data_IF_656772349495
#
_entry.id   IF_656772349495
#
_cell.length_a   1.000
_cell.length_b   1.000
_cell.length_c   1.000
_cell.angle_alpha   90.00
_cell.angle_beta   90.00
_cell.angle_gamma   90.00
#
_symmetry.space_group_name_H-M   'P 1'
#
loop_
_entity.id
_entity.type
_entity.pdbx_description
1 polymer ?
#
# COMPACT_ATOMS: atom_id res chain seq x y z
N UNK A 1 30.46 -15.73 3.53
CA UNK A 1 31.16 -14.46 4.99
C UNK A 1 31.49 -13.70 3.93
N UNK A 2 32.67 -13.69 2.80
CA UNK A 2 32.84 -12.49 2.22
C UNK A 2 32.18 -11.56 2.01
N UNK A 3 31.02 -10.99 1.44
CA UNK A 3 29.91 -10.31 1.17
C UNK A 3 29.82 -9.39 2.39
N UNK A 4 29.67 -10.23 3.73
CA UNK A 4 29.00 -9.68 5.02
C UNK A 4 29.94 -8.61 5.32
N UNK A 5 31.55 -9.31 5.58
CA UNK A 5 32.36 -8.51 5.59
C UNK A 5 32.99 -7.17 4.60
N UNK A 6 32.81 -7.34 3.38
CA UNK A 6 32.39 -5.80 2.47
C UNK A 6 31.72 -5.10 3.15
N UNK A 7 30.47 -5.64 3.62
CA UNK A 7 28.98 -4.59 3.99
C UNK A 7 29.40 -4.01 5.09
N UNK A 8 30.14 -4.47 6.55
CA UNK A 8 30.17 -4.14 7.76
C UNK A 8 31.61 -3.39 7.42
N UNK A 9 32.36 -3.69 6.49
CA UNK A 9 33.82 -2.85 7.25
C UNK A 9 34.42 -2.41 5.73
N UNK A 10 35.30 -1.36 6.41
CA UNK A 10 36.24 -0.76 4.72
C UNK A 10 37.59 -0.70 5.76
N UNK A 11 38.81 -0.24 4.91
CA UNK A 11 39.89 -0.23 5.00
C UNK A 11 40.29 1.39 4.70
N UNK A 12 40.40 1.84 5.77
CA UNK A 12 41.07 3.59 6.13
C UNK A 12 42.43 3.76 6.39
N UNK A 13 43.61 4.18 5.68
CA UNK A 13 44.63 3.97 6.20
C UNK A 13 45.74 2.66 6.57
N UNK A 14 45.41 1.67 5.51
CA UNK A 14 45.72 0.32 5.84
C UNK A 14 44.67 -0.39 7.47
N UNK A 15 44.00 0.59 7.98
CA UNK A 15 42.74 -0.29 8.86
C UNK A 15 42.07 -0.60 8.68
N UNK A 16 41.53 -1.45 9.16
CA UNK A 16 39.90 -2.09 9.25
C UNK A 16 38.81 -1.69 10.38
N UNK A 17 38.09 -0.87 9.67
CA UNK A 17 36.68 0.28 10.46
C UNK A 17 35.53 -0.32 10.08
N UNK A 18 35.03 -0.39 11.07
CA UNK A 18 33.02 -0.71 11.03
C UNK A 18 32.70 0.27 10.28
N UNK A 19 31.93 -0.02 9.30
CA UNK A 19 31.11 1.20 8.64
C UNK A 19 29.66 1.73 9.62
N UNK A 20 29.58 2.55 9.78
CA UNK A 20 28.52 3.29 10.58
C UNK A 20 27.04 3.71 9.73
N UNK A 21 26.42 3.00 10.79
CA UNK A 21 24.78 2.64 10.21
C UNK A 21 23.88 4.50 9.97
N UNK A 22 24.73 5.92 10.27
CA UNK A 22 23.91 6.47 10.55
C UNK A 22 24.86 7.97 9.19
N UNK A 23 25.64 7.08 8.47
CA UNK A 23 26.95 8.13 7.68
C UNK A 23 26.62 7.65 6.44
N UNK A 24 25.33 6.95 5.80
CA UNK A 24 24.62 5.89 4.36
C UNK A 24 26.21 5.10 3.81
N UNK A 25 26.75 4.63 4.73
CA UNK A 25 28.02 3.83 4.32
C UNK A 25 27.31 2.07 4.19
N UNK A 26 26.45 2.18 5.03
CA UNK A 26 25.67 0.76 4.68
C UNK A 26 24.87 0.71 3.51
N UNK A 27 24.93 -0.29 3.32
CA UNK A 27 23.90 -0.68 1.81
C UNK A 27 22.17 -0.55 2.17
N UNK A 28 21.53 -0.30 1.51
CA UNK A 28 19.93 -0.49 2.07
C UNK A 28 19.66 -1.45 2.37
N UNK A 29 18.47 -1.67 3.94
CA UNK A 29 18.58 -3.06 4.07
C UNK A 29 17.83 -4.05 3.10
N UNK A 30 17.25 -3.24 1.35
CA UNK A 30 16.95 -4.50 0.96
C UNK A 30 17.80 -5.69 0.45
N UNK A 31 19.39 -4.88 0.62
CA UNK A 31 20.55 -5.87 0.02
C UNK A 31 21.75 -6.35 1.44
N UNK A 32 21.35 -5.22 2.49
CA UNK A 32 22.03 -5.21 3.50
C UNK A 32 21.76 -7.23 4.09
N UNK A 33 23.15 -7.75 4.05
CA UNK A 33 23.13 -9.50 4.76
C UNK A 33 23.44 -8.66 6.67
N UNK A 34 22.12 -9.32 7.21
CA UNK A 34 22.03 -9.08 8.75
C UNK A 34 22.73 -10.61 9.31
N UNK A 35 22.27 -11.57 8.95
CA UNK A 35 22.84 -13.01 9.46
C UNK A 35 23.50 -13.77 7.85
N UNK A 36 25.10 -13.87 8.23
CA UNK A 36 25.49 -15.27 7.37
C UNK A 36 24.75 -16.25 7.70
N UNK A 37 24.05 -16.98 8.19
CA UNK A 37 22.81 -18.14 8.30
C UNK A 37 22.00 -18.06 7.39
N UNK A 38 21.16 -17.02 7.30
CA UNK A 38 20.36 -16.37 6.26
C UNK A 38 20.37 -15.09 5.34
N UNK A 39 20.50 -15.41 4.21
CA UNK A 39 21.23 -14.39 3.25
C UNK A 39 20.00 -13.53 2.93
N UNK A 40 18.98 -14.41 3.22
CA UNK A 40 17.46 -13.86 2.67
C UNK A 40 16.76 -13.00 3.88
N UNK A 41 16.71 -13.20 4.62
CA UNK A 41 16.23 -11.90 5.56
C UNK A 41 16.46 -11.15 5.43
N UNK A 42 15.88 -9.91 5.58
CA UNK A 42 15.59 -8.90 5.35
C UNK A 42 15.82 -8.05 6.91
N UNK A 43 15.82 -6.68 7.47
CA UNK A 43 15.38 -5.67 8.32
C UNK A 43 14.64 -4.82 7.90
N UNK A 44 13.52 -5.11 8.97
CA UNK A 44 12.76 -3.91 7.90
C UNK A 44 12.07 -3.53 9.60
N UNK A 45 11.28 -2.06 9.08
CA UNK A 45 10.59 -1.07 10.66
C UNK A 45 9.51 -1.13 9.91
N UNK A 46 8.00 -1.05 10.51
CA UNK A 46 6.83 -0.80 10.35
C UNK A 46 6.51 0.04 11.55
N UNK A 47 6.59 1.20 11.59
CA UNK A 47 6.14 2.21 12.95
C UNK A 47 6.89 1.76 13.97
N UNK A 48 7.05 1.39 15.27
CA UNK A 48 7.56 1.14 15.98
C UNK A 48 8.38 -0.18 16.30
N UNK A 49 7.40 -1.11 15.65
CA UNK A 49 7.82 -2.61 15.09
C UNK A 49 9.26 -2.46 14.43
N UNK A 50 9.99 -3.67 14.69
CA UNK A 50 11.04 -3.75 13.84
C UNK A 50 11.05 -5.28 13.99
N UNK A 51 12.07 -6.38 12.79
CA UNK A 51 11.96 -7.02 12.83
C UNK A 51 13.44 -7.60 11.67
N UNK A 52 13.85 -8.58 11.90
CA UNK A 52 14.48 -9.63 10.73
C UNK A 52 13.75 -10.64 10.25
N UNK A 53 13.61 -11.00 8.64
CA UNK A 53 12.84 -12.02 8.23
C UNK A 53 12.12 -11.67 6.91
N UNK A 54 11.34 -11.86 7.14
CA UNK A 54 10.30 -12.04 6.23
C UNK A 54 9.31 -11.51 6.35
N UNK A 55 8.27 -11.41 5.42
CA UNK A 55 6.58 -10.81 5.49
C UNK A 55 5.79 -11.73 5.50
N UNK A 56 4.69 -12.09 5.48
CA UNK A 56 3.50 -13.23 5.34
C UNK A 56 2.20 -12.29 4.70
N UNK A 57 1.63 -12.76 3.51
CA UNK A 57 0.80 -11.61 3.34
C UNK A 57 -0.44 -13.04 3.28
N UNK A 58 -2.15 -12.64 3.58
CA UNK A 58 -2.96 -13.52 3.57
C UNK A 58 -3.92 -12.61 2.90
N UNK A 59 -5.05 -13.93 1.97
CA UNK A 59 -6.05 -13.20 1.41
C UNK A 59 -6.79 -14.15 1.98
N UNK A 60 -8.11 -13.31 2.52
CA UNK A 60 -9.17 -14.19 2.75
C UNK A 60 -11.09 -14.01 2.58
N UNK A 61 -12.14 -15.02 2.66
CA UNK A 61 -13.10 -14.54 2.36
C UNK A 61 -13.44 -13.64 3.17
N UNK A 62 -14.24 -13.20 3.22
CA UNK A 62 -15.35 -12.09 4.00
C UNK A 62 -16.57 -12.05 4.08
N UNK A 63 -17.34 -12.96 3.60
CA UNK A 63 -18.78 -12.97 2.93
C UNK A 63 -19.40 -13.28 4.53
N UNK A 64 -20.23 -12.63 5.02
CA UNK A 64 -21.18 -12.70 6.47
C UNK A 64 -21.66 -14.33 6.32
N UNK A 65 -21.91 -15.08 5.24
CA UNK A 65 -22.63 -16.45 5.84
C UNK A 65 -21.44 -17.44 5.05
N UNK A 66 -20.51 -16.97 5.85
CA UNK A 66 -19.62 -18.27 5.06
C UNK A 66 -18.15 -18.38 6.44
N UNK A 67 -17.50 -19.80 6.71
CA UNK A 67 -16.35 -19.74 7.36
C UNK A 67 -15.44 -18.94 7.18
N UNK A 68 -14.95 -17.54 6.71
CA UNK A 68 -14.02 -16.78 6.35
C UNK A 68 -12.61 -17.89 6.38
N UNK A 69 -12.43 -18.22 4.98
CA UNK A 69 -11.39 -19.28 4.51
C UNK A 69 -10.20 -18.36 4.42
N UNK A 70 -8.91 -18.79 4.68
CA UNK A 70 -7.63 -17.90 4.17
C UNK A 70 -7.51 -19.02 2.51
N UNK A 71 -7.74 -17.58 1.32
CA UNK A 71 -7.49 -18.30 0.05
C UNK A 71 -5.89 -18.46 -0.63
N UNK A 72 -5.40 -17.00 -0.09
CA UNK A 72 -4.03 -17.43 -0.66
C UNK A 72 -3.07 -16.63 0.76
N UNK A 73 -1.90 -17.59 0.24
CA UNK A 73 -0.59 -17.34 1.11
C UNK A 73 0.26 -16.54 0.18
N UNK A 74 0.84 -15.94 0.67
CA UNK A 74 2.52 -14.81 -0.41
C UNK A 74 3.48 -14.82 0.96
N UNK A 75 4.68 -15.18 1.03
CA UNK A 75 5.78 -14.78 1.48
C UNK A 75 6.84 -14.11 0.72
N UNK A 76 7.35 -12.84 1.14
CA UNK A 76 8.02 -12.15 1.02
C UNK A 76 9.35 -11.54 1.84
N UNK A 77 10.17 -11.72 1.21
CA UNK A 77 11.74 -10.67 2.12
C UNK A 77 10.32 -9.57 2.92
N UNK A 78 11.03 -9.06 3.80
CA UNK A 78 10.43 -8.03 4.63
C UNK A 78 10.60 -6.65 4.18
N UNK A 79 11.14 -6.62 3.00
CA UNK A 79 11.59 -5.09 2.20
C UNK A 79 11.02 -5.12 1.09
N UNK A 80 10.54 -6.05 0.61
CA UNK A 80 9.19 -5.79 -0.50
C UNK A 80 8.15 -5.27 -0.02
N UNK A 81 7.62 -4.22 -0.78
CA UNK A 81 6.52 -3.69 -0.97
C UNK A 81 4.86 -4.18 -1.34
N UNK A 82 4.61 -3.68 -0.53
CA UNK A 82 2.86 -4.69 -0.52
C UNK A 82 2.48 -4.23 -2.29
N UNK A 83 2.46 -2.66 -2.73
CA UNK A 83 2.25 -3.10 -3.70
C UNK A 83 2.84 -4.01 -4.76
N UNK A 84 4.14 -3.83 -4.43
CA UNK A 84 4.44 -4.76 -5.51
C UNK A 84 4.78 -6.29 -5.49
N UNK A 85 3.90 -6.55 -4.32
CA UNK A 85 3.56 -7.94 -3.72
C UNK A 85 1.94 -8.57 -4.77
N UNK A 86 1.20 -7.15 -4.17
CA UNK A 86 -0.22 -7.65 -4.80
C UNK A 86 -0.11 -8.36 -6.51
N UNK A 87 0.03 -7.29 -7.83
CA UNK A 87 0.03 -8.65 -8.40
C UNK A 87 0.43 -10.25 -8.46
N UNK A 88 1.23 -10.62 -8.18
CA UNK A 88 1.87 -11.75 -7.65
C UNK A 88 0.31 -12.52 -6.72
N UNK A 89 -0.16 -12.05 -5.63
CA UNK A 89 -0.66 -12.54 -4.69
C UNK A 89 -2.68 -12.64 -5.78
N UNK A 90 -2.53 -12.04 -6.91
CA UNK A 90 -3.58 -11.77 -7.60
C UNK A 90 -3.22 -13.44 -8.51
N UNK A 91 -2.05 -12.93 -9.30
CA UNK A 91 -2.09 -14.19 -10.32
C UNK A 91 -1.96 -15.57 -9.25
N UNK A 92 -1.42 -15.54 -8.24
CA UNK A 92 -1.69 -16.93 -7.15
C UNK A 92 -3.09 -17.46 -7.42
N UNK A 93 -3.84 -16.42 -6.71
CA UNK A 93 -5.66 -16.37 -7.21
C UNK A 93 -6.25 -17.10 -8.56
N UNK A 94 -5.73 -16.32 -9.53
CA UNK A 94 -5.48 -16.71 -10.75
C UNK A 94 -5.63 -18.33 -11.16
N UNK A 95 -4.27 -18.34 -10.64
CA UNK A 95 -4.02 -19.97 -11.44
C UNK A 95 -4.43 -20.83 -10.59
N UNK A 96 -5.47 -21.07 -9.38
CA UNK A 96 -5.87 -21.27 -8.49
C UNK A 96 -7.65 -21.30 -8.95
N UNK A 97 -7.86 -20.59 -9.62
CA UNK A 97 -9.63 -20.31 -10.04
C UNK A 97 -10.32 -19.59 -8.64
N UNK A 98 -9.30 -18.86 -7.87
CA UNK A 98 -9.96 -18.38 -6.69
C UNK A 98 -9.84 -16.77 -6.56
N UNK A 99 -9.93 -16.27 -7.88
CA UNK A 99 -9.82 -14.65 -8.20
C UNK A 99 -11.56 -14.38 -7.54
N UNK A 100 -11.75 -13.39 -6.81
CA UNK A 100 -12.73 -12.51 -6.30
C UNK A 100 -13.03 -11.34 -7.40
N UNK A 101 -14.40 -11.06 -7.36
CA UNK A 101 -14.99 -9.68 -7.75
C UNK A 101 -14.65 -8.86 -7.19
N UNK A 102 -14.43 -8.44 -5.90
CA UNK A 102 -13.86 -7.35 -5.26
C UNK A 102 -12.33 -7.81 -4.58
N UNK A 103 -11.53 -7.13 -4.42
CA UNK A 103 -10.74 -7.35 -3.49
C UNK A 103 -10.31 -6.32 -2.42
N UNK A 104 -10.97 -6.49 -1.26
CA UNK A 104 -10.58 -5.45 -0.33
C UNK A 104 -9.34 -5.30 0.35
N UNK A 105 -8.44 -4.07 -0.07
CA UNK A 105 -7.08 -4.19 0.65
C UNK A 105 -6.73 -2.85 1.52
N UNK A 106 -5.58 -3.08 2.24
CA UNK A 106 -4.81 -1.84 2.69
C UNK A 106 -4.23 -0.68 1.82
N UNK A 107 -4.06 0.49 2.19
CA UNK A 107 -4.15 1.66 1.11
C UNK A 107 -2.63 1.13 0.74
N UNK A 108 -1.39 0.35 1.42
CA UNK A 108 -0.02 -0.05 0.80
C UNK A 108 -0.36 -0.69 -0.60
N UNK A 109 -1.41 -1.41 -0.86
CA UNK A 109 -1.91 -2.26 -1.60
C UNK A 109 -2.27 -1.56 -3.22
N UNK A 110 -2.84 -0.27 -2.51
CA UNK A 110 -3.30 0.92 -3.52
C UNK A 110 -2.86 1.41 -4.36
N UNK A 111 -2.56 1.51 -5.98
CA UNK A 111 -1.81 2.46 -6.68
C UNK A 111 -2.59 2.41 -7.83
N UNK A 112 -3.11 3.63 -8.41
CA UNK A 112 -3.51 3.83 -9.51
C UNK A 112 -2.89 3.10 -11.04
N UNK A 113 -1.92 2.76 -10.80
CA UNK A 113 -1.72 1.43 -11.89
C UNK A 113 -2.12 0.40 -11.28
N UNK A 114 -1.81 0.03 -9.93
CA UNK A 114 -2.55 -1.45 -9.71
C UNK A 114 -4.61 -1.21 -9.72
N UNK A 115 -5.18 -0.38 -9.47
CA UNK A 115 -6.52 -0.19 -10.22
C UNK A 115 -6.77 -0.41 -11.29
N UNK A 116 -6.19 -0.17 -12.55
CA UNK A 116 -5.99 -0.26 -13.59
C UNK A 116 -5.45 -1.87 -13.85
N UNK A 117 -4.27 -2.80 -13.36
CA UNK A 117 -3.85 -3.73 -13.52
C UNK A 117 -5.58 -5.17 -13.01
N UNK A 118 -5.47 -4.67 -11.82
CA UNK A 118 -6.19 -5.98 -10.99
C UNK A 118 -7.53 -6.03 -12.25
N UNK A 119 -8.43 -4.84 -12.78
CA UNK A 119 -9.74 -4.75 -13.28
C UNK A 119 -8.98 -5.52 -14.75
N UNK A 120 -8.01 -4.98 -15.74
CA UNK A 120 -7.93 -5.57 -16.61
C UNK A 120 -7.40 -6.77 -16.94
N UNK A 121 -6.16 -7.02 -16.04
CA UNK A 121 -5.38 -8.65 -15.98
C UNK A 121 -6.82 -9.78 -15.75
N UNK A 122 -7.52 -8.91 -14.12
CA UNK A 122 -8.28 -10.17 -13.57
C UNK A 122 -9.17 -10.15 -13.64
N UNK A 123 -9.76 -8.79 -14.02
CA UNK A 123 -11.38 -8.54 -13.27
C UNK A 123 -11.63 -8.15 -12.39
N UNK A 124 -10.41 -8.19 -11.17
CA UNK A 124 -10.93 -7.71 -9.80
C UNK A 124 -11.10 -6.22 -9.71
N UNK A 125 -12.25 -5.98 -9.03
CA UNK A 125 -12.57 -4.75 -8.76
C UNK A 125 -11.50 -4.57 -7.39
N UNK A 126 -10.30 -3.73 -7.42
CA UNK A 126 -9.52 -3.97 -5.98
C UNK A 126 -9.95 -2.00 -5.51
N UNK A 127 -10.40 -2.77 -4.24
CA UNK A 127 -11.23 -1.74 -2.91
C UNK A 127 -10.34 -1.62 -1.96
N UNK A 128 -9.57 0.07 -1.79
CA UNK A 128 -8.82 0.33 -0.79
C UNK A 128 -8.52 1.78 -0.59
N UNK A 129 -8.31 1.99 0.93
CA UNK A 129 -8.46 3.88 0.07
C UNK A 129 -7.91 4.24 -0.63
N UNK A 130 -8.02 5.13 -1.30
CA UNK A 130 -7.36 6.32 -1.99
C UNK A 130 -6.17 6.60 -1.50
N UNK A 131 -4.95 6.84 -2.37
CA UNK A 131 -3.53 7.50 -1.24
C UNK A 131 -4.04 8.90 -2.00
N UNK A 132 -4.12 9.36 -0.23
CA UNK A 132 -4.14 10.87 -0.30
C UNK A 132 -2.84 11.71 -0.98
N UNK A 133 -3.23 13.15 -1.85
CA UNK A 133 -2.19 13.95 -2.02
C UNK A 133 -1.40 14.42 -0.74
N UNK A 134 -0.20 14.27 -0.78
CA UNK A 134 0.54 14.50 0.29
C UNK A 134 1.21 15.76 -0.01
N UNK A 135 1.31 16.49 -0.90
CA UNK A 135 1.74 17.52 -1.05
C UNK A 135 1.48 19.14 -0.25
N UNK A 136 2.02 20.07 -0.31
CA UNK A 136 1.34 20.96 0.75
C UNK A 136 0.36 21.71 0.54
N UNK A 137 -0.08 21.65 -0.97
CA UNK A 137 -1.24 22.53 -1.40
C UNK A 137 -2.19 21.70 -1.07
N UNK A 138 -2.04 20.34 -1.12
CA UNK A 138 -3.07 19.15 -0.75
C UNK A 138 -3.79 19.60 1.07
N UNK A 139 -2.36 19.29 1.48
CA UNK A 139 -2.72 19.16 3.10
C UNK A 139 -2.86 20.60 3.53
N UNK A 140 -2.70 21.85 2.70
CA UNK A 140 -3.13 23.26 2.99
C UNK A 140 -4.43 23.32 3.65
N UNK A 141 -4.99 22.42 2.25
CA UNK A 141 -6.89 22.40 1.82
C UNK A 141 -7.87 23.67 1.70
N UNK A 142 -6.23 24.93 0.55
CA UNK A 142 -6.90 26.35 0.31
C UNK A 142 -7.01 26.19 -1.24
N UNK A 143 -7.77 25.04 -1.40
CA UNK A 143 -8.37 24.77 -2.86
C UNK A 143 -7.04 25.21 -4.31
N UNK A 144 -6.13 24.12 -3.51
CA UNK A 144 -4.81 24.57 -4.68
C UNK A 144 -4.16 23.19 -4.82
N UNK A 145 -4.43 22.47 -4.20
CA UNK A 145 -4.27 20.94 -4.63
C UNK A 145 -4.10 20.54 -6.32
N UNK A 146 -3.60 19.33 -6.65
CA UNK A 146 -4.01 18.78 -7.86
C UNK A 146 -5.48 19.08 -8.46
N UNK A 147 -5.82 18.16 -7.64
CA UNK A 147 -7.32 17.74 -7.37
C UNK A 147 -8.34 18.64 -8.27
N UNK A 148 -8.11 19.98 -7.73
CA UNK A 148 -8.84 21.27 -7.87
C UNK A 148 -9.09 21.98 -8.81
N UNK A 149 -7.50 21.60 -9.93
CA UNK A 149 -7.79 21.63 -11.03
C UNK A 149 -8.51 21.09 -12.14
N UNK A 150 -9.06 21.50 -13.02
CA UNK A 150 -10.06 21.36 -13.75
C UNK A 150 -8.99 20.52 -15.20
N UNK A 151 -9.39 19.69 -15.30
CA UNK A 151 -8.35 18.95 -16.33
C UNK A 151 -9.33 18.15 -17.21
N UNK A 152 -9.15 18.95 -18.84
CA UNK A 152 -10.01 18.33 -19.95
C UNK A 152 -8.60 17.49 -20.80
N UNK A 153 -8.88 16.17 -21.03
CA UNK A 153 -7.99 14.94 -21.59
C UNK A 153 -8.13 15.55 -22.64
N UNK A 154 -8.70 15.63 -23.57
CA UNK A 154 -9.39 16.07 -24.96
C UNK A 154 -9.15 16.99 -25.51
N UNK A 155 -9.11 18.09 -25.18
CA UNK A 155 -8.36 19.88 -25.24
C UNK A 155 -6.76 19.54 -24.98
N UNK A 156 -6.24 18.64 -24.40
CA UNK A 156 -4.98 18.46 -23.55
C UNK A 156 -4.54 19.79 -22.83
N UNK A 157 -5.52 20.01 -21.63
CA UNK A 157 -5.98 21.44 -21.30
C UNK A 157 -6.14 21.67 -19.94
N UNK A 158 -5.30 21.95 -18.87
CA UNK A 158 -5.96 21.91 -17.31
C UNK A 158 -6.33 23.65 -17.35
N UNK A 159 -7.61 23.60 -16.49
CA UNK A 159 -7.82 24.90 -15.55
C UNK A 159 -7.60 24.98 -14.30
N UNK A 160 -7.08 26.18 -13.99
CA UNK A 160 -6.67 26.43 -12.65
C UNK A 160 -7.84 26.87 -11.76
N UNK A 161 -7.91 26.97 -10.40
CA UNK A 161 -8.91 27.22 -9.56
C UNK A 161 -9.60 28.91 -10.01
N UNK A 162 -8.57 30.06 -10.65
CA UNK A 162 -8.37 30.76 -10.96
C UNK A 162 -9.10 31.19 -12.62
N UNK A 163 -9.50 30.36 -13.10
CA UNK A 163 -10.00 29.96 -14.14
C UNK A 163 -9.08 30.78 -15.39
N UNK A 164 -7.75 30.27 -14.97
CA UNK A 164 -6.89 30.73 -16.11
C UNK A 164 -6.40 28.94 -16.71
N UNK A 165 -6.44 29.24 -18.22
CA UNK A 165 -5.68 27.71 -18.77
C UNK A 165 -4.38 27.48 -18.74
N UNK A 166 -4.07 26.34 -18.94
CA UNK A 166 -2.59 25.89 -18.69
C UNK A 166 -1.89 26.00 -20.18
N UNK A 167 -0.72 26.52 -20.69
CA UNK A 167 0.04 26.83 -21.16
C UNK A 167 1.02 25.76 -22.14
N UNK A 168 0.79 24.62 -21.18
CA UNK A 168 1.81 23.53 -21.87
C UNK A 168 0.98 22.23 -21.83
N UNK A 169 1.18 21.16 -22.20
CA UNK A 169 1.03 19.98 -22.19
C UNK A 169 1.81 18.95 -21.88
N UNK A 170 3.01 18.21 -21.55
CA UNK A 170 3.42 17.49 -22.14
C UNK A 170 3.45 16.32 -21.05
N UNK A 171 3.51 15.57 -22.71
CA UNK A 171 3.47 13.95 -22.21
C UNK A 171 4.71 13.39 -21.78
N UNK A 172 5.11 12.80 -20.80
CA UNK A 172 6.54 11.94 -20.38
C UNK A 172 6.41 10.79 -20.13
N UNK A 173 7.30 9.88 -19.47
CA UNK A 173 7.49 8.71 -19.00
C UNK A 173 8.36 9.17 -17.51
N UNK A 174 7.82 8.25 -16.63
CA UNK A 174 8.06 8.61 -14.83
C UNK A 174 8.65 7.24 -14.87
N UNK A 175 9.73 6.41 -14.92
CA UNK A 175 9.75 5.29 -14.07
C UNK A 175 9.03 3.79 -14.97
N UNK A 176 8.54 4.41 -16.49
CA UNK A 176 8.26 3.63 -17.43
C UNK A 176 6.82 4.22 -17.24
N UNK A 177 5.73 4.66 -16.41
CA UNK A 177 4.83 5.02 -16.11
C UNK A 177 4.09 6.18 -16.86
N UNK A 178 3.26 6.94 -17.37
CA UNK A 178 2.98 7.22 -18.23
C UNK A 178 2.32 8.28 -17.12
N UNK A 179 2.77 10.16 -17.82
CA UNK A 179 2.92 11.34 -16.90
C UNK A 179 2.17 12.23 -17.68
N UNK A 180 1.29 13.17 -17.50
CA UNK A 180 1.39 14.43 -17.76
C UNK A 180 1.83 15.57 -17.19
N UNK A 181 2.95 16.40 -17.53
CA UNK A 181 3.61 17.64 -16.98
C UNK A 181 2.60 19.07 -17.81
N UNK A 182 1.71 19.47 -16.73
CA UNK A 182 1.29 20.28 -17.23
C UNK A 182 1.92 21.88 -16.23
N UNK A 183 2.03 22.72 -17.54
CA UNK A 183 2.56 24.34 -16.75
C UNK A 183 1.41 25.48 -16.72
N UNK A 184 1.64 26.32 -16.02
CA UNK A 184 0.74 27.74 -16.07
C UNK A 184 1.39 28.83 -16.77
N UNK A 185 0.53 29.59 -17.01
CA UNK A 185 1.79 31.39 -17.74
C UNK A 185 2.10 31.88 -16.68
N UNK A 186 3.40 32.26 -16.64
CA UNK A 186 4.15 33.12 -15.76
C UNK A 186 3.38 34.48 -15.67
N UNK A 187 2.63 34.67 -16.72
CA UNK A 187 1.68 36.30 -16.79
C UNK A 187 0.38 36.25 -15.88
N UNK A 188 -0.08 34.85 -15.70
CA UNK A 188 -1.29 34.87 -14.84
C UNK A 188 -0.79 34.45 -13.68
N UNK A 189 0.14 33.30 -13.12
CA UNK A 189 0.80 33.20 -12.00
C UNK A 189 1.02 34.57 -11.02
N UNK A 190 1.98 35.63 -12.06
CA UNK A 190 2.83 36.35 -11.59
C UNK A 190 1.63 37.07 -10.68
N UNK A 191 0.71 38.06 -11.05
CA UNK A 191 -0.26 38.95 -10.52
C UNK A 191 -0.93 37.94 -9.76
N UNK A 192 -1.14 37.07 -9.62
CA UNK A 192 -2.54 35.95 -9.33
C UNK A 192 -2.61 36.25 -7.38
N UNK A 193 -3.93 36.47 -6.48
CA UNK A 193 -3.67 37.14 -5.44
C UNK A 193 -3.53 36.07 -4.33
N UNK A 194 -3.85 34.51 -5.15
CA UNK A 194 -3.41 33.30 -4.82
C UNK A 194 -2.31 32.59 -4.87
N UNK A 195 -1.27 32.96 -5.50
CA UNK A 195 -0.06 32.56 -5.88
C UNK A 195 0.38 31.88 -4.63
N UNK A 196 0.57 32.53 -3.39
CA UNK A 196 1.35 32.44 -2.36
C UNK A 196 0.62 30.64 -2.00
N UNK A 197 -0.70 30.64 -1.97
CA UNK A 197 -1.21 29.29 -1.37
C UNK A 197 -0.81 28.28 -2.57
N UNK A 198 -0.60 28.41 -4.14
CA UNK A 198 -0.74 27.78 -4.64
C UNK A 198 0.99 27.35 -5.43
N UNK A 199 1.56 28.37 -5.85
CA UNK A 199 3.06 27.80 -5.93
C UNK A 199 4.17 28.83 -4.96
N UNK A 200 4.90 27.89 -4.97
CA UNK A 200 6.14 28.93 -4.37
C UNK A 200 7.04 29.35 -5.69
N UNK A 201 7.14 28.81 -6.34
CA UNK A 201 7.88 29.18 -7.87
C UNK A 201 7.23 30.53 -8.97
N UNK A 202 7.97 30.60 -9.79
CA UNK A 202 7.53 31.81 -11.06
C UNK A 202 6.22 31.33 -11.44
N UNK A 203 5.99 30.01 -11.66
CA UNK A 203 4.12 29.40 -11.94
C UNK A 203 4.49 28.11 -11.37
N UNK A 204 2.71 28.49 -11.66
CA UNK A 204 2.40 26.65 -11.19
C UNK A 204 2.71 25.63 -12.65
N UNK A 205 3.08 24.34 -12.08
CA UNK A 205 3.02 23.08 -12.49
C UNK A 205 2.82 22.15 -11.80
N UNK A 206 1.99 21.58 -12.86
CA UNK A 206 1.18 20.02 -11.93
C UNK A 206 1.82 18.86 -12.78
N UNK A 207 1.82 17.79 -11.92
CA UNK A 207 2.26 16.51 -12.49
C UNK A 207 1.34 15.88 -12.04
N UNK A 208 0.29 14.43 -13.15
CA UNK A 208 -0.69 14.39 -13.45
C UNK A 208 -0.21 12.66 -14.26
N UNK A 209 -1.02 11.76 -13.47
CA UNK A 209 -0.63 9.79 -14.05
C UNK A 209 -1.47 10.67 -15.61
N UNK A 210 -1.61 10.01 -16.11
CA UNK A 210 -2.24 10.18 -17.57
C UNK A 210 -2.99 8.87 -17.90
N UNK A 211 -3.55 8.96 -18.67
CA UNK A 211 -4.88 7.57 -19.75
C UNK A 211 -5.54 7.24 -18.61
N UNK A 212 -5.57 5.84 -18.56
CA UNK A 212 -6.77 4.87 -17.89
C UNK A 212 -6.23 5.27 -15.87
N UNK A 213 -4.45 4.99 -15.57
CA UNK A 213 -4.27 5.25 -14.39
C UNK A 213 -5.22 6.63 -13.78
N UNK A 214 -4.58 7.86 -14.44
CA UNK A 214 -5.77 9.00 -13.78
C UNK A 214 -7.43 9.06 -13.70
N UNK A 215 -8.15 8.29 -14.49
CA UNK A 215 -9.35 7.50 -14.52
C UNK A 215 -9.81 6.90 -12.78
N UNK A 216 -8.53 5.98 -13.23
CA UNK A 216 -8.83 5.09 -12.10
C UNK A 216 -8.98 5.18 -10.53
N UNK A 217 -7.72 6.40 -10.58
CA UNK A 217 -7.43 6.77 -9.51
C UNK A 217 -8.60 7.98 -8.92
N UNK A 218 -9.15 8.75 -9.89
CA UNK A 218 -10.34 9.60 -9.52
C UNK A 218 -11.77 8.77 -9.18
N UNK A 219 -11.68 7.63 -10.11
CA UNK A 219 -12.76 7.15 -9.83
C UNK A 219 -12.64 6.75 -8.42
N UNK A 220 -11.90 6.27 -7.73
CA UNK A 220 -11.53 5.61 -6.33
C UNK A 220 -11.80 6.77 -5.24
N UNK A 221 -11.45 7.80 -5.77
CA UNK A 221 -11.53 8.79 -4.39
C UNK A 221 -12.79 9.75 -4.59
N UNK A 222 -13.74 9.72 -5.62
CA UNK A 222 -15.39 9.65 -5.79
C UNK A 222 -15.84 8.55 -4.85
N UNK A 223 -15.51 7.23 -4.88
CA UNK A 223 -15.96 6.06 -4.30
C UNK A 223 -15.96 6.20 -2.91
N UNK A 224 -14.20 6.56 -2.40
CA UNK A 224 -13.82 7.49 -0.94
C UNK A 224 -15.18 7.99 -0.37
N UNK A 225 -15.53 8.99 -0.96
CA UNK A 225 -16.23 9.87 -0.26
C UNK A 225 -18.05 9.42 -0.10
N UNK A 226 -18.08 8.18 -1.03
CA UNK A 226 -19.77 8.09 -0.81
C UNK A 226 -20.20 7.31 0.83
N UNK A 227 -21.11 7.55 0.97
CA UNK A 227 -21.91 7.56 2.03
C UNK A 227 -21.06 6.12 2.89
N UNK A 228 -21.95 5.20 2.03
CA UNK A 228 -21.49 3.55 2.10
C UNK A 228 -20.32 3.06 2.17
N UNK A 229 -19.43 4.00 1.64
CA UNK A 229 -17.74 3.62 1.77
C UNK A 229 -17.46 2.79 2.95
N UNK A 230 -17.90 3.70 4.53
CA UNK A 230 -17.11 2.56 5.59
C UNK A 230 -18.08 1.67 5.44
N UNK A 231 -19.00 1.11 5.32
CA UNK A 231 -19.31 -0.35 5.47
C UNK A 231 -18.94 -0.56 4.87
N UNK A 232 -18.61 -0.85 3.22
CA UNK A 232 -18.00 -1.89 2.69
C UNK A 232 -16.49 -2.00 3.03
N UNK A 233 -16.06 -0.49 3.37
CA UNK A 233 -14.31 -0.77 3.34
C UNK A 233 -14.39 -1.19 5.27
N UNK A 234 -14.70 -1.37 6.31
CA UNK A 234 -15.00 -2.00 7.23
C UNK A 234 -15.03 -3.64 7.39
N UNK A 235 -15.40 -4.15 6.21
CA UNK A 235 -15.16 -5.50 5.83
C UNK A 235 -13.68 -5.86 6.39
N UNK A 236 -12.58 -5.39 5.48
CA UNK A 236 -12.12 -5.58 5.64
C UNK A 236 -10.92 -5.64 7.07
N UNK A 237 -11.71 -5.18 7.94
CA UNK A 237 -11.05 -5.37 9.20
C UNK A 237 -11.06 -7.00 9.87
N UNK A 238 -11.77 -7.54 9.36
CA UNK A 238 -11.45 -9.07 9.23
C UNK A 238 -10.47 -9.54 9.29
N UNK A 239 -9.35 -9.18 8.48
CA UNK A 239 -8.44 -9.81 8.63
C UNK A 239 -7.53 -9.53 9.48
N UNK A 240 -7.64 -8.43 10.63
CA UNK A 240 -6.92 -8.36 11.84
C UNK A 240 -7.56 -9.62 12.73
N UNK A 241 -8.62 -10.01 12.68
CA UNK A 241 -8.88 -11.60 13.47
C UNK A 241 -7.84 -12.28 13.06
N UNK A 242 -7.95 -12.84 11.93
CA UNK A 242 -6.78 -13.96 11.38
C UNK A 242 -5.39 -13.97 11.82
N UNK A 243 -5.17 -12.49 11.24
CA UNK A 243 -3.71 -11.74 11.64
C UNK A 243 -2.95 -12.49 13.05
N UNK A 244 -4.16 -12.04 14.28
CA UNK A 244 -4.37 -12.26 15.34
C UNK A 244 -4.52 -13.28 15.90
N UNK A 245 -5.51 -13.80 15.33
CA UNK A 245 -5.53 -15.80 15.47
C UNK A 245 -3.92 -16.48 15.23
N UNK A 246 -3.62 -16.00 14.12
CA UNK A 246 -2.59 -16.63 13.33
C UNK A 246 -0.82 -16.44 14.43
N UNK A 247 -0.81 -15.11 15.04
CA UNK A 247 0.04 -15.10 16.10
C UNK A 247 0.12 -15.07 17.24
N UNK A 248 -0.74 -15.59 17.51
CA UNK A 248 -1.59 -15.70 19.11
C UNK A 248 -1.25 -17.08 19.28
N UNK A 249 -2.00 -18.15 18.45
CA UNK A 249 -2.25 -19.89 18.77
C UNK A 249 -0.92 -19.89 17.66
N UNK A 250 -0.97 -19.89 16.59
CA UNK A 250 0.07 -20.72 15.55
C UNK A 250 1.55 -20.50 15.19
N UNK A 251 1.81 -19.22 16.24
CA UNK A 251 3.60 -18.82 15.98
C UNK A 251 3.59 -18.11 14.74
N UNK A 252 2.89 -17.45 13.81
CA UNK A 252 3.00 -16.81 12.70
C UNK A 252 4.06 -16.14 12.41
N UNK A 253 4.66 -15.03 13.24
CA UNK A 253 5.45 -14.23 13.50
C UNK A 253 6.91 -14.85 13.51
N UNK A 254 7.03 -16.01 13.93
CA UNK A 254 8.41 -16.63 14.49
C UNK A 254 8.63 -17.64 12.94
N UNK A 255 9.69 -17.63 12.11
CA UNK A 255 10.06 -18.23 11.64
C UNK A 255 10.86 -19.51 12.12
N UNK A 256 10.60 -20.70 11.80
CA UNK A 256 11.35 -21.83 11.94
C UNK A 256 12.73 -22.35 11.86
N UNK A 257 12.57 -22.60 10.36
CA UNK A 257 13.32 -22.26 9.36
C UNK A 257 14.05 -21.37 8.42
N UNK A 258 15.67 -21.50 8.12
CA UNK A 258 16.10 -20.31 7.69
C UNK A 258 15.88 -20.42 6.37
N UNK A 259 15.52 -19.26 5.61
CA UNK A 259 15.37 -19.27 3.94
C UNK A 259 14.20 -18.94 3.79
N UNK A 260 13.87 -18.36 2.42
CA UNK A 260 12.52 -17.85 2.08
C UNK A 260 11.31 -19.15 1.97
N UNK A 261 11.80 -19.85 1.31
CA UNK A 261 11.07 -21.27 0.72
C UNK A 261 10.88 -21.89 1.82
N UNK A 262 11.23 -22.43 3.01
CA UNK A 262 10.80 -22.99 3.83
C UNK A 262 10.01 -21.77 4.81
N UNK A 263 10.21 -20.38 5.08
CA UNK A 263 9.14 -20.11 5.72
C UNK A 263 8.06 -20.14 5.49
N UNK A 264 7.75 -19.66 4.20
CA UNK A 264 6.96 -19.95 3.32
C UNK A 264 6.37 -21.20 3.44
N UNK A 265 6.67 -22.36 3.34
CA UNK A 265 5.89 -23.87 3.00
C UNK A 265 5.61 -23.74 4.71
N UNK A 266 6.37 -22.85 5.93
CA UNK A 266 5.64 -22.82 7.30
C UNK A 266 4.21 -22.26 7.26
N UNK A 267 4.05 -20.89 6.39
CA UNK A 267 3.12 -20.07 6.39
C UNK A 267 2.12 -20.96 6.26
N UNK A 268 2.27 -21.72 4.77
CA UNK A 268 1.47 -22.54 4.26
C UNK A 268 0.76 -23.34 5.26
N UNK A 269 1.49 -24.20 6.08
CA UNK A 269 1.02 -25.03 6.87
C UNK A 269 0.07 -24.45 8.11
N UNK A 270 0.53 -23.52 8.39
CA UNK A 270 -0.27 -22.10 9.61
C UNK A 270 -1.63 -22.21 8.99
N UNK A 271 -2.01 -21.43 7.73
CA UNK A 271 -2.79 -21.35 6.81
C UNK A 271 -3.86 -22.29 6.88
N UNK A 272 -3.31 -23.45 6.41
CA UNK A 272 -3.95 -24.84 6.69
C UNK A 272 -4.84 -25.23 7.91
N UNK A 273 -3.91 -25.31 9.07
CA UNK A 273 -4.42 -25.43 10.54
C UNK A 273 -5.67 -24.24 10.84
N UNK A 274 -5.43 -22.86 10.12
CA UNK A 274 -6.55 -21.98 10.51
C UNK A 274 -7.61 -22.22 10.00
N UNK A 275 -7.50 -22.76 8.53
CA UNK A 275 -8.90 -23.26 8.07
C UNK A 275 -9.61 -24.17 8.14
N UNK A 276 -9.17 -25.31 8.81
CA UNK A 276 -9.26 -26.19 9.51
C UNK A 276 -10.00 -25.93 11.18
N UNK A 277 -9.63 -24.89 11.82
CA UNK A 277 -10.14 -24.69 12.78
C UNK A 277 -11.33 -23.71 12.30
N UNK A 278 -11.72 -23.16 11.45
CA UNK A 278 -12.82 -22.04 10.98
C UNK A 278 -13.68 -22.94 10.61
N UNK A 279 -13.46 -24.14 9.51
CA UNK A 279 -14.46 -24.87 9.34
C UNK A 279 -15.11 -25.77 10.51
N UNK A 280 -13.98 -26.40 11.17
CA UNK A 280 -14.99 -26.87 12.55
C UNK A 280 -15.62 -26.30 13.07
N UNK A 281 -15.23 -24.92 13.86
CA UNK A 281 -16.03 -23.60 14.36
C UNK A 281 -16.94 -23.66 13.53
N UNK A 282 -17.05 -23.14 12.11
CA UNK A 282 -18.72 -23.14 11.22
C UNK A 282 -19.31 -24.19 11.44
N UNK A 283 -18.80 -25.11 11.60
CA UNK A 283 -19.86 -26.44 11.38
C UNK A 283 -20.41 -26.75 12.86
N UNK A 284 -20.03 -26.25 13.83
CA UNK A 284 -20.17 -26.63 15.22
C UNK A 284 -21.34 -25.39 15.70
N UNK A 285 -21.37 -24.36 14.43
CA UNK A 285 -22.13 -22.96 15.03
C UNK A 285 -21.50 -21.81 15.90
N UNK A 286 -20.50 -22.53 16.11
CA UNK A 286 -19.67 -21.27 17.02
C UNK A 286 -19.72 -19.71 16.28
N UNK A 287 -19.81 -18.62 17.59
CA UNK A 287 -20.24 -17.31 16.65
C UNK A 287 -18.50 -17.04 15.81
N UNK A 288 -18.71 -15.90 15.25
CA UNK A 288 -17.34 -15.01 14.79
C UNK A 288 -17.34 -14.18 16.15
N UNK A 289 -16.22 -13.95 15.97
CA UNK A 289 -15.24 -13.18 17.79
C UNK A 289 -15.85 -11.91 17.13
N UNK A 290 -16.80 -11.00 17.69
CA UNK A 290 -17.18 -9.16 17.28
C UNK A 290 -15.95 -8.61 18.28
N UNK A 291 -15.95 -7.52 17.11
CA UNK A 291 -14.74 -6.52 17.33
C UNK A 291 -14.87 -5.74 18.48
N UNK A 292 -14.12 -6.13 19.65
CA UNK A 292 -13.84 -5.60 21.27
C UNK A 292 -14.04 -3.85 21.21
N UNK A 293 -15.10 -3.54 21.51
CA UNK A 293 -15.14 -1.94 21.60
C UNK A 293 -14.42 -1.57 22.97
N UNK A 294 -14.13 -0.78 22.54
CA UNK A 294 -13.57 -0.31 23.67
C UNK A 294 -14.14 0.52 24.84
N UNK A 295 -14.03 0.23 26.19
CA UNK A 295 -14.45 0.71 27.49
C UNK A 295 -14.97 2.58 27.29
N UNK A 296 -13.74 3.05 26.43
CA UNK A 296 -14.29 4.33 26.23
C UNK A 296 -15.18 4.74 25.29
N UNK A 297 -15.37 3.86 23.96
CA UNK A 297 -16.35 3.82 23.30
C UNK A 297 -17.93 4.45 23.57
N UNK A 298 -17.97 3.42 24.96
CA UNK A 298 -19.17 3.56 25.34
C UNK A 298 -19.30 5.09 26.29
N UNK A 299 -18.05 6.12 26.35
CA UNK A 299 -18.29 7.03 26.92
C UNK A 299 -18.66 8.52 25.93
N UNK A 300 -18.41 7.88 24.91
CA UNK A 300 -18.54 8.88 23.76
C UNK A 300 -20.04 9.30 23.72
N UNK A 301 -20.39 10.59 23.78
CA UNK A 301 -22.02 10.72 23.58
C UNK A 301 -22.30 10.38 22.14
N UNK A 302 -23.84 9.75 21.99
CA UNK A 302 -23.91 9.22 21.01
C UNK A 302 -24.70 10.69 20.30
N UNK A 303 -24.27 11.47 19.19
CA UNK A 303 -24.95 12.68 18.53
C UNK A 303 -26.07 12.82 18.39
N UNK A 304 -26.64 13.63 18.50
CA UNK A 304 -28.02 13.50 18.51
C UNK A 304 -28.38 13.64 17.34
N UNK A 305 -29.29 13.00 16.62
CA UNK A 305 -29.59 13.11 15.52
C UNK A 305 -30.20 14.65 14.71
#
# INVERSE_FOLDING_TARGET
MRRVWIQQFRVVDGQLVWRVENQDELPPSAHFIISPYDLEARFSRKRTTTWVGYKVHLSETCEADQPHLITQVATTVSTEADSTTLPHIQQGLADQSLLPSQQLVDTAYVSAELLVQSQQLHQVELVGPARKDQKWQALAGQGCAAADFHVDWDAQQATCPQVHPSQSWIRTLEKGQPRVFIKFSRKHCGPCPVRAQCTRMKRRAIKLRADAPYHALQAARVRDSQADWPLLYNQRAGIEGILSQGVRAFGLRRSRYVGLAKTHAQHLFIATAMNLCHIINWLNEVPLAQTRQAAFERLIPLARA
#
